data_IF_923053681195
#
_entry.id   IF_923053681195
#
_cell.length_a   1.000
_cell.length_b   1.000
_cell.length_c   1.000
_cell.angle_alpha   90.00
_cell.angle_beta   90.00
_cell.angle_gamma   90.00
#
_symmetry.space_group_name_H-M   'P 1'
#
loop_
_entity.id
_entity.type
_entity.pdbx_description
1 polymer ?
#
# COMPACT_ATOMS: atom_id res chain seq x y z
N UNK A 1 -12.19 -2.87 -12.12
CA UNK A 1 -11.94 -3.61 -11.24
C UNK A 1 -10.60 -2.74 -10.63
N UNK A 2 -10.65 -2.82 -8.87
CA UNK A 2 -9.58 -2.02 -8.16
C UNK A 2 -8.72 -3.66 -8.42
N UNK A 3 -7.56 -3.09 -7.94
CA UNK A 3 -6.16 -3.67 -7.63
C UNK A 3 -5.56 -3.47 -6.55
N UNK A 4 -5.52 -4.16 -5.40
CA UNK A 4 -4.86 -4.55 -4.14
C UNK A 4 -3.35 -4.35 -4.25
N UNK A 5 -2.33 -3.19 -3.93
CA UNK A 5 -1.35 -3.33 -4.19
C UNK A 5 -0.34 -4.04 -3.05
N UNK A 6 -0.87 -4.29 -1.25
CA UNK A 6 -0.55 -5.24 -1.13
C UNK A 6 -0.09 -6.72 -1.79
N UNK A 7 -1.34 -7.13 -2.29
CA UNK A 7 -1.31 -8.19 -2.84
C UNK A 7 -0.39 -8.29 -4.12
N UNK A 8 -0.24 -7.31 -5.00
CA UNK A 8 0.20 -7.14 -6.32
C UNK A 8 2.21 -7.32 -5.72
N UNK A 9 2.57 -6.20 -5.00
CA UNK A 9 3.82 -6.23 -4.46
C UNK A 9 4.40 -7.08 -3.41
N UNK A 10 3.93 -7.59 -2.40
CA UNK A 10 4.41 -8.35 -0.95
C UNK A 10 3.13 -9.91 -1.21
N UNK A 11 2.08 -9.78 -1.47
CA UNK A 11 1.30 -11.07 -0.84
C UNK A 11 1.09 -12.19 -1.89
N UNK A 12 1.56 -11.87 -2.98
CA UNK A 12 1.22 -12.96 -3.88
C UNK A 12 0.09 -12.78 -4.54
N UNK A 13 -0.69 -13.91 -5.33
CA UNK A 13 -2.03 -14.01 -6.42
C UNK A 13 -3.17 -13.52 -5.43
N UNK A 14 -3.26 -13.62 -4.26
CA UNK A 14 -4.34 -13.52 -3.44
C UNK A 14 -4.36 -12.87 -1.98
N UNK A 15 -5.93 -11.95 -1.97
CA UNK A 15 -6.08 -11.06 -0.91
C UNK A 15 -6.52 -12.46 0.19
N UNK A 16 -5.58 -12.36 1.59
CA UNK A 16 -5.83 -12.98 2.64
C UNK A 16 -7.60 -13.17 2.66
N UNK A 17 -8.14 -13.88 3.55
CA UNK A 17 -9.59 -13.80 4.11
C UNK A 17 -9.66 -13.09 4.66
N UNK A 18 -8.67 -12.46 5.91
CA UNK A 18 -8.56 -11.77 6.93
C UNK A 18 -7.22 -11.27 7.09
N UNK A 19 -7.62 -9.68 7.24
CA UNK A 19 -6.00 -9.41 7.43
C UNK A 19 -5.38 -9.06 8.87
N UNK A 20 -4.26 -10.14 9.24
CA UNK A 20 -3.82 -10.12 10.80
C UNK A 20 -3.64 -8.50 11.35
N UNK A 21 -2.77 -8.70 12.42
CA UNK A 21 -2.88 -7.44 13.24
C UNK A 21 -1.69 -7.57 13.29
N UNK A 22 -1.18 -6.80 11.71
CA UNK A 22 -0.11 -6.61 11.91
C UNK A 22 0.61 -4.98 12.34
N UNK A 23 1.17 -4.95 13.02
CA UNK A 23 2.10 -3.69 13.85
C UNK A 23 3.09 -3.02 13.03
N UNK A 24 3.89 -3.58 12.80
CA UNK A 24 5.27 -3.44 11.90
C UNK A 24 5.51 -4.66 10.60
N UNK A 25 6.50 -3.97 9.96
CA UNK A 25 6.65 -5.46 9.13
C UNK A 25 5.77 -4.95 7.71
N UNK A 26 5.82 -6.06 6.78
CA UNK A 26 5.17 -6.10 5.53
C UNK A 26 4.83 -7.57 5.58
N UNK A 27 5.26 -8.39 6.11
CA UNK A 27 5.20 -10.12 6.31
C UNK A 27 3.62 -10.49 6.17
N UNK A 28 2.34 -9.32 6.31
CA UNK A 28 1.16 -9.49 6.25
C UNK A 28 0.58 -8.45 5.91
N UNK A 29 -0.48 -8.36 5.30
CA UNK A 29 -1.36 -7.32 5.03
C UNK A 29 -1.81 -6.26 6.35
N UNK A 30 -1.95 -5.43 5.89
CA UNK A 30 -2.79 -4.43 6.76
C UNK A 30 -4.35 -4.33 7.03
N UNK A 31 -4.73 -4.10 8.21
CA UNK A 31 -6.07 -3.64 8.19
C UNK A 31 -6.60 -2.48 6.92
N UNK A 32 -5.46 -1.49 7.19
CA UNK A 32 -5.80 -0.50 6.32
C UNK A 32 -4.93 -0.54 4.73
N UNK A 33 -5.92 -0.54 3.96
CA UNK A 33 -5.80 -0.70 2.50
C UNK A 33 -5.78 0.25 1.46
N UNK A 34 -4.49 0.24 0.37
CA UNK A 34 -4.59 0.90 -0.23
C UNK A 34 -5.20 0.31 -1.84
N UNK A 35 -6.10 0.28 -2.35
CA UNK A 35 -6.52 0.03 -4.11
C UNK A 35 -6.40 0.76 -4.83
N UNK A 36 -5.99 0.24 -5.79
CA UNK A 36 -5.62 1.33 -7.22
C UNK A 36 -6.51 0.71 -8.53
N UNK A 37 -6.41 1.62 -9.83
CA UNK A 37 -6.75 1.19 -10.77
C UNK A 37 -6.06 2.06 -11.64
N UNK A 38 -5.69 1.44 -13.25
CA UNK A 38 -5.30 2.78 -14.35
C UNK A 38 -7.01 3.26 -14.51
N UNK A 39 -6.33 4.23 -15.46
CA UNK A 39 -7.98 5.04 -16.17
C UNK A 39 -7.27 5.57 -17.33
N UNK A 40 -8.21 6.05 -18.55
CA UNK A 40 -8.08 7.00 -19.47
C UNK A 40 -7.24 7.92 -19.08
N UNK A 41 -6.05 8.18 -19.81
CA UNK A 41 -4.57 9.32 -19.49
C UNK A 41 -3.87 8.73 -18.64
N UNK A 42 -3.89 7.85 -17.52
CA UNK A 42 -3.07 7.33 -16.60
C UNK A 42 -3.20 5.86 -16.60
N UNK A 43 -1.75 5.21 -16.66
CA UNK A 43 -1.95 3.28 -16.58
C UNK A 43 -0.40 3.56 -15.15
N UNK A 44 -1.11 3.17 -13.89
CA UNK A 44 -0.35 2.80 -12.63
C UNK A 44 0.40 1.40 -12.62
N UNK A 45 1.14 1.29 -11.75
CA UNK A 45 2.00 0.37 -11.71
C UNK A 45 2.62 0.18 -9.96
N UNK A 46 1.61 -0.40 -9.21
CA UNK A 46 2.28 -0.30 -7.83
C UNK A 46 3.64 -1.09 -7.78
N UNK A 47 5.03 -0.73 -7.48
CA UNK A 47 6.45 -0.94 -7.18
C UNK A 47 6.95 -1.37 -6.32
N UNK A 48 6.15 -0.79 -5.12
CA UNK A 48 6.52 -0.57 -3.61
C UNK A 48 5.85 -0.78 -2.79
N UNK A 49 5.76 -1.90 -1.76
CA UNK A 49 4.67 -1.39 -0.45
C UNK A 49 5.65 -1.65 1.18
N UNK A 50 5.27 -0.64 1.61
CA UNK A 50 5.60 -0.48 3.30
C UNK A 50 4.90 -0.02 3.88
N UNK A 51 4.90 -0.65 5.46
CA UNK A 51 4.43 -0.54 6.62
C UNK A 51 5.25 0.43 7.21
N UNK A 52 5.06 1.70 6.86
CA UNK A 52 5.76 3.10 7.82
C UNK A 52 6.12 3.16 9.13
N UNK A 53 5.22 2.29 9.69
CA UNK A 53 5.05 2.90 11.56
C UNK A 53 6.02 3.01 11.86
N UNK A 54 7.42 2.68 12.49
CA UNK A 54 8.83 2.76 13.13
C UNK A 54 9.07 4.46 12.24
N UNK A 55 8.54 5.11 11.21
CA UNK A 55 8.46 6.42 11.21
C UNK A 55 7.73 7.50 11.84
N UNK A 56 6.39 6.84 12.18
CA UNK A 56 5.67 7.82 13.08
C UNK A 56 5.44 6.76 14.79
N UNK A 57 6.57 7.06 14.99
CA UNK A 57 6.33 6.75 16.09
C UNK A 57 7.10 8.11 17.33
N UNK A 58 6.60 8.33 18.66
CA UNK A 58 7.26 9.79 19.20
C UNK A 58 8.46 9.53 19.44
N UNK A 59 8.75 10.40 20.38
CA UNK A 59 10.24 10.34 21.08
C UNK A 59 10.73 9.52 21.94
N UNK A 60 9.32 8.55 22.72
CA UNK A 60 9.64 7.74 23.37
C UNK A 60 9.25 6.47 22.74
N UNK A 61 9.21 6.23 21.21
CA UNK A 61 9.57 4.65 20.61
C UNK A 61 8.13 4.79 21.02
N UNK A 62 7.01 5.15 20.80
CA UNK A 62 5.68 4.59 20.88
C UNK A 62 4.90 5.47 19.92
N UNK A 63 3.85 4.21 18.87
CA UNK A 63 3.22 4.75 18.06
C UNK A 63 2.22 5.58 18.52
N UNK A 64 2.51 6.87 17.20
CA UNK A 64 1.23 7.68 17.45
C UNK A 64 -0.15 7.48 16.80
N UNK A 65 -0.76 6.80 16.26
CA UNK A 65 -1.91 6.22 16.52
C UNK A 65 -2.03 4.43 16.49
N UNK A 66 -2.47 3.77 16.85
CA UNK A 66 -3.24 2.38 17.48
C UNK A 66 -3.11 1.48 15.64
N UNK A 67 -3.13 2.14 14.83
CA UNK A 67 -3.02 2.13 13.56
C UNK A 67 -1.75 2.57 12.51
N UNK A 68 -1.31 0.95 11.92
CA UNK A 68 0.06 1.83 11.05
C UNK A 68 -0.20 2.15 10.00
N UNK A 69 0.63 2.65 9.16
CA UNK A 69 0.55 3.52 7.62
C UNK A 69 0.93 2.96 7.00
N UNK A 70 0.39 2.38 5.85
CA UNK A 70 0.32 1.58 4.37
C UNK A 70 0.98 2.82 3.76
N UNK A 71 2.13 2.74 3.08
CA UNK A 71 2.55 3.50 1.76
C UNK A 71 2.82 2.24 0.56
N UNK A 72 2.48 2.92 -0.62
CA UNK A 72 2.61 2.59 -2.10
C UNK A 72 3.63 3.17 -3.09
N UNK A 73 4.40 3.03 -3.33
CA UNK A 73 5.23 3.41 -4.79
C UNK A 73 4.59 3.24 -5.69
N UNK A 74 3.86 4.03 -6.45
CA UNK A 74 3.15 4.13 -8.31
C UNK A 74 4.48 4.07 -8.94
N UNK A 75 4.91 3.38 -10.22
CA UNK A 75 5.15 4.32 -11.55
C UNK A 75 3.79 4.17 -12.24
N UNK A 76 3.81 5.18 -12.77
CA UNK A 76 2.75 5.50 -13.98
C UNK A 76 3.45 5.95 -15.06
N UNK A 77 2.57 5.77 -16.01
CA UNK A 77 2.86 6.61 -17.36
C UNK A 77 1.13 7.39 -17.75
N UNK A 78 1.52 8.46 -18.23
CA UNK A 78 0.84 9.55 -18.40
C UNK A 78 0.75 9.76 -20.11
N UNK A 79 -0.65 9.40 -20.38
CA UNK A 79 -0.91 9.60 -21.82
C UNK A 79 -0.80 10.83 -22.03
N UNK A 80 -0.05 12.25 -22.59
CA UNK A 80 -1.08 13.23 -22.92
C UNK A 80 -2.45 13.11 -23.54
N UNK A 81 -3.77 12.96 -22.90
CA UNK A 81 -4.73 13.61 -23.51
C UNK A 81 -4.51 14.82 -24.26
N UNK A 82 -4.14 14.54 -25.45
CA UNK A 82 -3.38 15.75 -26.01
C UNK A 82 -4.27 17.21 -25.75
N UNK A 83 -3.28 17.90 -26.68
CA UNK A 83 -2.41 18.97 -26.42
C UNK A 83 -3.19 20.43 -24.94
#
# INVERSE_FOLDING_TARGET
>A
MLTDAWVQVQGGPTSPPFAPTCKVGNECELLDKIFYRSGQGVTLTATGYSNEAPKFFNSNGQPLSDHSPPMVTFQYTADNVGP
#
